data_IF_218453900155
#
_entry.id   IF_218453900155
#
_cell.length_a   1.000
_cell.length_b   1.000
_cell.length_c   1.000
_cell.angle_alpha   90.00
_cell.angle_beta   90.00
_cell.angle_gamma   90.00
#
_symmetry.space_group_name_H-M   'P 1'
#
loop_
_entity.id
_entity.type
_entity.pdbx_description
1 polymer ?
#
# COMPACT_ATOMS: atom_id res chain seq x y z
N UNK A 1 -1.41 14.70 5.12
CA UNK A 1 -2.54 15.59 4.87
C UNK A 1 -3.94 14.62 4.94
N UNK A 2 -4.67 15.28 5.94
CA UNK A 2 -6.33 15.07 6.27
C UNK A 2 -6.88 14.63 4.44
N UNK A 3 -6.89 13.67 3.92
CA UNK A 3 -7.91 13.33 2.66
C UNK A 3 -9.47 14.14 2.92
N UNK A 4 -9.72 15.53 2.39
CA UNK A 4 -11.15 15.78 2.34
C UNK A 4 -12.07 15.08 2.11
N UNK A 5 -13.03 15.13 2.54
CA UNK A 5 -14.17 14.29 2.16
C UNK A 5 -14.89 14.11 0.85
N UNK A 6 -15.53 13.40 0.24
CA UNK A 6 -15.39 13.04 -1.23
C UNK A 6 -17.20 13.83 -0.76
N UNK A 7 -17.50 14.54 -2.50
CA UNK A 7 -19.30 14.87 -2.21
C UNK A 7 -20.65 13.27 -2.26
N UNK A 8 -19.96 12.17 -2.24
CA UNK A 8 -20.25 11.15 -1.98
C UNK A 8 -20.16 10.87 -0.52
N UNK A 9 -19.51 11.17 -0.06
CA UNK A 9 -19.27 10.90 1.79
C UNK A 9 -20.26 12.19 2.70
N UNK A 10 -20.12 13.18 1.93
CA UNK A 10 -20.44 14.66 2.32
C UNK A 10 -22.48 14.09 2.21
N UNK A 11 -22.93 14.11 1.34
CA UNK A 11 -23.95 13.80 0.67
C UNK A 11 -24.87 12.40 1.98
N UNK A 12 -23.80 11.29 2.16
CA UNK A 12 -23.89 9.92 3.28
C UNK A 12 -24.37 10.45 3.98
N UNK A 13 -23.33 11.37 4.59
CA UNK A 13 -23.48 11.65 5.83
C UNK A 13 -24.79 12.73 6.01
N UNK A 14 -25.51 13.29 5.57
CA UNK A 14 -26.62 14.55 5.34
C UNK A 14 -27.76 13.01 5.76
N UNK A 15 -27.89 12.40 4.59
CA UNK A 15 -28.63 11.12 4.47
C UNK A 15 -29.03 10.72 5.86
N UNK A 16 -27.75 10.00 6.34
CA UNK A 16 -27.49 9.39 7.81
C UNK A 16 -28.33 9.74 8.96
N UNK A 17 -28.27 11.60 8.79
CA UNK A 17 -28.65 12.36 9.56
C UNK A 17 -29.68 12.05 9.70
N UNK A 18 -30.00 12.51 8.52
CA UNK A 18 -32.07 12.53 8.65
C UNK A 18 -32.75 11.31 8.60
N UNK A 19 -32.10 10.47 8.37
CA UNK A 19 -32.61 8.73 8.59
C UNK A 19 -32.39 8.61 10.24
N UNK A 20 -31.63 8.65 10.66
CA UNK A 20 -31.42 8.49 12.22
C UNK A 20 -31.92 9.81 13.16
N UNK A 21 -32.63 10.94 12.79
CA UNK A 21 -33.19 11.86 13.34
C UNK A 21 -34.64 11.23 14.28
N UNK A 22 -34.55 11.43 15.40
CA UNK A 22 -35.96 10.80 16.08
C UNK A 22 -36.95 11.74 15.85
N UNK A 23 -36.66 13.70 15.49
CA UNK A 23 -37.77 13.84 15.58
C UNK A 23 -39.00 13.30 13.65
N UNK A 24 -37.64 13.33 12.97
CA UNK A 24 -38.69 12.78 11.63
C UNK A 24 -38.64 11.51 11.42
N UNK A 25 -37.92 10.32 11.80
CA UNK A 25 -38.10 8.99 12.34
C UNK A 25 -37.97 8.79 13.46
N UNK A 26 -39.36 8.61 14.34
CA UNK A 26 -39.83 7.93 15.67
C UNK A 26 -38.87 6.67 15.27
N UNK A 27 -38.60 5.26 16.19
CA UNK A 27 -38.26 3.97 16.18
C UNK A 27 -37.51 3.68 14.80
N UNK A 28 -36.42 4.55 14.06
CA UNK A 28 -36.12 4.39 12.54
C UNK A 28 -35.18 2.71 13.18
N UNK A 29 -34.65 2.48 13.94
CA UNK A 29 -34.40 1.09 14.48
C UNK A 29 -34.84 -0.17 13.96
N UNK A 30 -36.26 0.24 14.43
CA UNK A 30 -37.43 -0.99 14.39
C UNK A 30 -37.68 -1.49 12.68
N UNK A 31 -37.48 -0.23 11.78
CA UNK A 31 -37.61 -0.61 10.48
C UNK A 31 -36.30 -1.27 10.10
N UNK A 32 -36.41 -2.66 9.24
CA UNK A 32 -35.47 -2.95 9.12
C UNK A 32 -34.33 -2.40 7.64
N UNK A 33 -35.72 -1.68 6.77
CA UNK A 33 -35.08 -1.28 5.25
C UNK A 33 -34.23 -0.06 5.65
N UNK A 34 -34.67 0.99 6.88
CA UNK A 34 -33.76 2.02 7.53
C UNK A 34 -32.26 1.52 8.15
N UNK A 35 -33.04 0.18 9.08
CA UNK A 35 -31.24 0.04 9.63
C UNK A 35 -30.40 -0.34 8.25
N UNK A 36 -30.85 -0.94 7.47
CA UNK A 36 -30.41 -1.61 6.17
C UNK A 36 -29.43 -0.20 5.49
N UNK A 37 -30.07 0.48 5.25
CA UNK A 37 -29.44 1.60 4.80
C UNK A 37 -29.25 2.83 5.23
N UNK A 38 -28.92 2.47 7.03
CA UNK A 38 -27.60 3.35 7.72
C UNK A 38 -26.29 2.50 7.50
N UNK A 39 -26.63 1.23 7.33
CA UNK A 39 -25.00 0.28 7.68
C UNK A 39 -24.20 0.90 6.03
N UNK A 40 -25.26 0.89 4.78
CA UNK A 40 -25.06 0.98 3.71
C UNK A 40 -24.03 2.38 3.26
N UNK A 41 -24.84 3.69 3.93
CA UNK A 41 -24.17 4.98 4.14
C UNK A 41 -23.13 4.91 4.97
N UNK A 42 -23.20 4.24 6.54
CA UNK A 42 -22.17 3.91 6.89
C UNK A 42 -21.04 3.55 5.75
N UNK A 43 -21.11 2.86 5.11
CA UNK A 43 -20.29 1.50 4.14
C UNK A 43 -19.73 2.98 3.30
N UNK A 44 -20.57 3.80 2.77
CA UNK A 44 -19.52 4.65 1.88
C UNK A 44 -19.05 6.17 2.71
N UNK A 45 -19.43 6.40 4.11
CA UNK A 45 -18.62 7.19 5.15
C UNK A 45 -17.08 6.67 5.39
N UNK A 46 -17.31 5.43 5.68
CA UNK A 46 -16.33 5.15 6.59
C UNK A 46 -15.34 4.14 4.89
N UNK A 47 -15.65 3.93 3.79
CA UNK A 47 -15.21 3.48 2.56
C UNK A 47 -14.22 4.58 2.56
N UNK A 48 -12.60 4.39 2.32
CA UNK A 48 -11.07 4.59 1.77
C UNK A 48 -11.07 3.83 0.98
N UNK A 49 -10.78 4.60 -0.59
CA UNK A 49 -10.44 4.03 -1.43
C UNK A 49 -8.69 3.58 -0.77
N UNK A 50 -9.03 2.08 -1.17
CA UNK A 50 -7.61 1.12 -1.07
C UNK A 50 -6.62 1.97 -1.74
N UNK A 51 -5.83 2.06 -1.06
CA UNK A 51 -4.23 2.80 -1.69
C UNK A 51 -4.00 2.29 -2.61
N UNK A 52 -4.12 2.26 -3.78
CA UNK A 52 -3.33 1.23 -4.86
C UNK A 52 -2.04 1.72 -5.12
N UNK A 53 -1.34 0.95 -3.97
CA UNK A 53 0.26 1.28 -4.43
C UNK A 53 0.83 0.59 -5.18
N UNK A 54 1.67 0.85 -6.36
CA UNK A 54 2.94 -0.13 -6.58
C UNK A 54 3.54 -0.85 -6.26
N UNK A 55 3.73 -2.07 -6.33
CA UNK A 55 4.87 -2.83 -5.56
C UNK A 55 6.07 -2.43 -5.33
N UNK A 56 6.89 -1.02 -6.26
CA UNK A 56 7.83 -0.64 -5.95
C UNK A 56 7.94 0.21 -4.87
N UNK A 57 6.56 1.23 -4.81
CA UNK A 57 5.83 2.15 -3.44
C UNK A 57 6.41 1.17 -2.53
N UNK A 58 5.05 0.02 -1.93
CA UNK A 58 5.57 -0.60 -1.27
C UNK A 58 6.78 -1.08 -0.64
N UNK A 59 7.48 -1.43 -1.95
CA UNK A 59 9.02 -1.89 -1.30
C UNK A 59 9.72 -0.85 -0.33
N UNK A 60 9.56 0.17 -1.33
CA UNK A 60 10.10 1.85 -0.74
C UNK A 60 9.54 1.73 0.70
N UNK A 61 8.26 1.80 1.34
CA UNK A 61 7.53 1.87 2.03
C UNK A 61 8.38 1.04 3.35
N UNK A 62 8.76 -0.33 2.88
CA UNK A 62 8.88 -1.18 3.70
C UNK A 62 10.40 -0.53 4.11
N UNK A 63 11.35 -0.36 3.44
CA UNK A 63 12.52 0.45 3.28
C UNK A 63 12.35 1.35 4.63
N UNK A 64 11.61 2.07 4.03
CA UNK A 64 11.61 3.57 4.54
C UNK A 64 10.99 3.71 6.17
N UNK A 65 10.03 2.72 6.84
CA UNK A 65 9.86 1.93 8.16
C UNK A 65 11.01 1.18 8.96
N UNK A 66 12.11 0.98 8.11
CA UNK A 66 13.21 0.54 8.69
C UNK A 66 14.72 1.35 8.80
N UNK A 67 14.58 2.36 9.35
CA UNK A 67 16.22 2.86 8.79
C UNK A 67 17.01 2.40 8.91
N UNK A 68 18.20 2.53 7.81
CA UNK A 68 19.19 2.05 7.26
C UNK A 68 19.52 0.17 7.00
N UNK A 69 18.35 -0.17 6.45
CA UNK A 69 17.99 -1.53 6.25
C UNK A 69 18.43 -1.30 4.62
N UNK A 70 18.10 -0.27 4.24
CA UNK A 70 18.39 0.00 2.39
C UNK A 70 19.84 -0.18 1.98
N UNK A 71 20.51 1.07 3.14
CA UNK A 71 21.88 1.43 2.91
C UNK A 71 22.51 -0.17 3.26
N UNK A 72 21.95 -1.04 4.69
CA UNK A 72 22.72 -2.54 4.38
C UNK A 72 22.61 -3.21 3.22
N UNK A 73 21.80 -3.27 3.16
CA UNK A 73 21.51 -4.25 1.51
C UNK A 73 22.09 -3.41 0.30
N UNK A 74 22.22 -2.33 -0.33
CA UNK A 74 23.13 -1.86 -1.16
C UNK A 74 24.44 -1.87 -0.67
N UNK A 75 24.85 -2.06 0.40
CA UNK A 75 26.89 -2.18 0.65
C UNK A 75 26.70 -3.84 0.71
N UNK A 76 25.51 -4.46 1.18
CA UNK A 76 26.10 -6.06 0.78
C UNK A 76 25.55 -6.59 -1.25
N UNK A 77 24.90 -5.87 -1.59
CA UNK A 77 24.89 -5.63 -3.16
C UNK A 77 26.48 -5.33 -3.74
N UNK A 78 26.91 -4.31 -3.43
CA UNK A 78 27.98 -3.63 -3.65
C UNK A 78 29.30 -5.01 -3.36
N UNK A 79 29.38 -5.51 -2.28
CA UNK A 79 30.28 -6.43 -2.00
C UNK A 79 30.19 -7.74 -3.13
N UNK A 80 29.34 -7.97 -3.77
CA UNK A 80 28.93 -9.13 -4.43
C UNK A 80 27.96 -9.92 -3.89
N UNK A 81 27.55 -10.39 -2.76
CA UNK A 81 26.55 -11.25 -2.09
C UNK A 81 25.80 -11.29 -2.73
N UNK A 82 25.77 -13.12 -2.69
CA UNK A 82 24.30 -13.14 -3.52
C UNK A 82 23.31 -12.90 -2.66
N UNK A 83 22.05 -12.79 -3.70
CA UNK A 83 20.71 -12.23 -2.88
C UNK A 83 20.54 -13.56 -1.73
N UNK A 84 20.54 -14.42 -1.97
CA UNK A 84 20.08 -15.89 -0.64
C UNK A 84 20.91 -15.25 0.46
N UNK A 85 22.23 -14.70 0.31
CA UNK A 85 23.09 -14.46 1.94
C UNK A 85 22.51 -13.26 2.10
N UNK A 86 22.40 -12.30 1.28
CA UNK A 86 21.31 -11.44 1.65
C UNK A 86 20.14 -11.19 2.67
N UNK A 87 19.32 -12.15 1.94
CA UNK A 87 17.61 -12.64 2.69
C UNK A 87 18.30 -13.67 3.99
N UNK A 88 19.11 -14.34 4.08
CA UNK A 88 19.61 -14.69 4.80
C UNK A 88 19.78 -14.26 6.10
N UNK A 89 20.81 -13.26 5.67
CA UNK A 89 21.44 -12.45 6.85
C UNK A 89 20.34 -11.56 6.96
N UNK A 90 19.55 -10.42 6.36
CA UNK A 90 18.56 -9.53 6.85
C UNK A 90 17.40 -9.75 6.95
N UNK A 91 17.02 -11.35 7.10
CA UNK A 91 15.55 -12.15 6.72
C UNK A 91 14.53 -11.12 6.32
N UNK A 92 15.03 -10.88 4.73
CA UNK A 92 13.59 -9.93 4.12
C UNK A 92 13.35 -10.48 2.66
N UNK A 93 12.65 -10.04 1.93
CA UNK A 93 11.99 -11.23 0.85
C UNK A 93 12.77 -10.58 -0.30
N UNK A 94 13.11 -11.53 -1.50
CA UNK A 94 13.74 -10.85 -2.71
C UNK A 94 13.51 -10.36 -3.67
N UNK A 95 12.45 -10.21 -3.43
CA UNK A 95 11.83 -8.90 -3.97
C UNK A 95 12.17 -7.58 -3.73
N UNK A 96 12.09 -6.92 -2.70
CA UNK A 96 13.03 -5.81 -1.77
C UNK A 96 14.57 -5.78 -2.19
N UNK A 97 15.09 -7.15 -2.44
CA UNK A 97 16.82 -6.76 -2.66
C UNK A 97 16.69 -6.60 -4.10
N UNK A 98 15.60 -7.37 -5.46
CA UNK A 98 15.70 -6.72 -6.20
C UNK A 98 15.22 -5.59 -6.78
N UNK A 99 14.08 -4.83 -5.92
CA UNK A 99 13.57 -3.46 -5.90
C UNK A 99 15.07 -2.52 -5.43
N UNK A 100 15.54 -2.78 -4.64
CA UNK A 100 17.12 -2.04 -4.24
C UNK A 100 18.34 -2.50 -5.72
N UNK A 101 18.80 -3.60 -5.90
CA UNK A 101 19.33 -3.77 -7.35
C UNK A 101 19.00 -3.19 -8.94
N UNK A 102 17.77 -2.87 -8.95
CA UNK A 102 16.92 -2.10 -10.30
C UNK A 102 17.28 -0.26 -9.33
N UNK A 103 17.25 0.41 -8.49
CA UNK A 103 17.11 1.14 -8.09
C UNK A 103 17.98 1.94 -8.21
N UNK A 104 19.04 1.35 -7.62
CA UNK A 104 20.84 1.57 -7.66
C UNK A 104 21.27 1.11 -9.34
N UNK A 105 20.71 0.59 -10.15
CA UNK A 105 21.54 0.17 -11.21
C UNK A 105 23.15 -0.88 -10.76
N UNK A 106 22.57 -1.56 -9.65
CA UNK A 106 23.39 -2.84 -9.81
C UNK A 106 23.45 -3.75 -10.17
N UNK A 107 22.72 -4.33 -11.01
CA UNK A 107 22.89 -4.70 -12.00
C UNK A 107 23.80 -5.23 -12.90
N UNK A 108 24.47 -6.59 -12.49
CA UNK A 108 25.87 -6.76 -12.94
C UNK A 108 25.31 -6.87 -14.93
N UNK A 109 26.15 -5.47 -15.48
CA UNK A 109 25.65 -5.58 -17.32
C UNK A 109 26.11 -7.09 -17.41
N UNK A 110 25.09 -7.68 -17.71
CA UNK A 110 25.34 -8.94 -19.08
C UNK A 110 26.75 -8.43 -20.17
N UNK A 111 27.69 -8.79 -19.61
CA UNK A 111 28.67 -8.32 -20.90
C UNK A 111 28.62 -9.69 -21.77
N UNK A 112 27.13 -9.62 -22.61
CA UNK A 112 27.08 -10.56 -23.76
C UNK A 112 28.55 -9.74 -24.84
N UNK A 113 29.19 -10.41 -25.15
CA UNK A 113 30.61 -10.46 -25.83
C UNK A 113 30.86 -11.78 -26.20
N UNK A 114 29.81 -12.32 -26.88
CA UNK A 114 30.04 -13.76 -27.73
C UNK A 114 30.89 -13.51 -28.68
N UNK A 115 32.64 -12.81 -28.77
CA UNK A 115 33.37 -12.74 -29.60
C UNK A 115 33.59 -13.90 -30.37
N UNK A 116 32.85 -14.36 -31.31
CA UNK A 116 32.87 -15.66 -32.18
C UNK A 116 34.56 -15.91 -32.21
N UNK A 117 35.24 -16.57 -31.75
CA UNK A 117 36.62 -16.86 -32.22
C UNK A 117 36.27 -17.75 -33.45
N UNK A 118 37.09 -17.23 -34.36
CA UNK A 118 37.62 -17.78 -35.74
C UNK A 118 36.78 -18.65 -36.21
#
# INVERSE_FOLDING_TARGET
>A
MRRKKTPEQRQARRELFMLTDEELNPEWFNDPEKVKRRDELLGIIEYREPVVMSDDEKYQRYLDKRPGLEAAVVKMLLEKKLSKEIRDELKMDFKVIAFCRRKYNLNPKIRTKRVRRT
#
